data_IF_023305330184
#
_entry.id   IF_023305330184
#
_cell.length_a   1.000
_cell.length_b   1.000
_cell.length_c   1.000
_cell.angle_alpha   90.00
_cell.angle_beta   90.00
_cell.angle_gamma   90.00
#
_symmetry.space_group_name_H-M   'P 1'
#
loop_
_entity.id
_entity.type
_entity.pdbx_description
1 polymer ?
#
# COMPACT_ATOMS: atom_id res chain seq x y z
N UNK A 1 20.03 15.99 17.09
CA UNK A 1 19.25 15.83 17.90
C UNK A 1 18.63 14.52 18.16
N UNK A 2 18.93 13.61 19.27
CA UNK A 2 18.14 11.89 18.97
C UNK A 2 16.66 11.73 19.27
N UNK A 3 16.59 10.57 18.86
CA UNK A 3 15.10 9.92 18.59
C UNK A 3 14.23 9.98 19.76
N UNK A 4 13.13 10.36 20.64
CA UNK A 4 12.50 9.51 21.62
C UNK A 4 12.57 8.03 22.44
N UNK A 5 13.36 7.80 23.37
CA UNK A 5 13.28 6.23 23.61
C UNK A 5 12.68 6.46 25.11
N UNK A 6 11.60 5.48 24.86
CA UNK A 6 10.99 5.22 25.71
C UNK A 6 10.67 4.00 26.50
N UNK A 7 10.50 3.82 27.91
CA UNK A 7 10.17 2.73 28.28
C UNK A 7 8.88 2.77 28.91
N UNK A 8 7.76 1.77 28.77
CA UNK A 8 6.36 1.34 29.28
C UNK A 8 6.37 0.36 30.53
N UNK A 9 6.57 0.81 31.74
CA UNK A 9 6.18 -0.17 32.62
C UNK A 9 4.59 -0.26 33.19
N UNK A 10 4.33 -1.57 33.73
CA UNK A 10 3.20 -1.82 34.12
C UNK A 10 2.80 -3.14 34.98
N UNK A 11 2.31 -2.89 35.72
CA UNK A 11 2.09 -4.30 37.34
C UNK A 11 1.42 -5.29 36.31
N UNK A 12 0.95 -5.15 35.13
CA UNK A 12 0.50 -6.47 34.82
C UNK A 12 0.74 -6.42 32.98
N UNK A 13 0.88 -7.16 32.11
CA UNK A 13 1.21 -7.55 30.83
C UNK A 13 -0.05 -6.60 30.18
N UNK A 14 -1.22 -6.80 30.38
CA UNK A 14 -2.48 -6.07 29.75
C UNK A 14 -2.40 -4.43 29.72
N UNK A 15 -1.56 -3.77 30.75
CA UNK A 15 -1.28 -2.33 30.96
C UNK A 15 -0.63 -1.88 30.17
N UNK A 16 0.11 -3.00 29.36
CA UNK A 16 1.35 -2.52 28.10
C UNK A 16 0.58 -2.28 26.86
N UNK A 17 -0.43 -2.94 26.52
CA UNK A 17 -1.39 -3.19 25.03
C UNK A 17 -2.21 -1.60 25.55
N UNK A 18 -2.40 -1.18 25.87
CA UNK A 18 -3.80 -0.29 26.67
C UNK A 18 -2.62 1.21 26.40
N UNK A 19 -1.25 0.97 26.72
CA UNK A 19 -0.45 2.73 27.20
C UNK A 19 -0.66 3.26 25.66
N UNK A 20 -0.94 4.66 26.17
CA UNK A 20 -0.92 6.09 24.99
C UNK A 20 0.18 6.52 24.65
N UNK A 21 1.22 5.36 25.28
CA UNK A 21 2.54 6.98 25.53
C UNK A 21 2.82 7.40 23.97
N UNK A 22 3.23 6.41 23.17
CA UNK A 22 3.30 6.27 21.79
C UNK A 22 2.30 7.65 20.90
N UNK A 23 1.07 7.56 21.35
CA UNK A 23 0.28 8.68 20.82
C UNK A 23 0.78 10.17 21.09
N UNK A 24 0.96 10.15 22.41
CA UNK A 24 1.60 11.06 23.09
C UNK A 24 3.13 12.31 23.05
N UNK A 25 3.71 11.11 22.22
CA UNK A 25 4.87 11.71 21.67
C UNK A 25 4.72 11.90 19.80
N UNK A 26 3.44 11.30 19.45
CA UNK A 26 3.72 11.90 18.03
C UNK A 26 2.69 13.39 17.87
N UNK A 27 3.53 14.05 16.80
CA UNK A 27 2.24 15.52 16.71
C UNK A 27 1.24 15.15 16.58
N UNK A 28 0.49 16.48 17.16
CA UNK A 28 -0.98 16.36 16.65
C UNK A 28 -1.74 15.94 15.40
N UNK A 29 -2.52 15.29 15.23
CA UNK A 29 -3.30 15.07 13.93
C UNK A 29 -3.56 16.30 13.22
N UNK A 30 -3.42 16.69 12.01
CA UNK A 30 -3.43 17.79 11.04
C UNK A 30 -4.81 17.73 10.39
N UNK A 31 -5.44 16.42 10.30
CA UNK A 31 -6.77 16.57 9.87
C UNK A 31 -7.69 16.71 9.84
N UNK A 32 -8.72 18.10 9.45
CA UNK A 32 -10.01 18.63 9.84
C UNK A 32 -10.66 17.19 10.65
N UNK A 33 -11.28 16.39 9.75
CA UNK A 33 -11.63 15.36 10.01
C UNK A 33 -11.38 13.58 9.83
N UNK A 34 -11.68 13.11 10.79
CA UNK A 34 -11.26 11.66 10.31
C UNK A 34 -12.44 10.59 10.22
N UNK A 35 -13.55 11.29 10.55
CA UNK A 35 -15.03 10.65 10.57
C UNK A 35 -14.87 9.72 9.25
N UNK A 36 -14.29 9.95 8.17
CA UNK A 36 -14.23 8.45 6.86
C UNK A 36 -13.41 7.74 7.40
N UNK A 37 -12.31 8.33 8.48
CA UNK A 37 -11.59 6.42 8.61
C UNK A 37 -12.29 5.57 9.09
N UNK A 38 -12.35 4.26 8.82
CA UNK A 38 -13.16 3.03 8.99
C UNK A 38 -12.25 2.05 8.99
N UNK A 39 -12.00 0.62 9.58
CA UNK A 39 -12.05 -0.83 9.71
C UNK A 39 -12.49 -1.17 8.61
N UNK A 40 -11.91 -1.85 7.63
CA UNK A 40 -12.59 -2.46 6.56
C UNK A 40 -11.92 -4.18 6.09
N UNK A 41 -12.51 -4.91 5.47
CA UNK A 41 -12.04 -5.89 5.02
C UNK A 41 -12.08 -6.07 3.64
N UNK A 42 -10.52 -6.15 3.11
CA UNK A 42 -10.67 -6.42 1.84
C UNK A 42 -9.76 -7.58 1.58
N UNK A 43 -10.28 -7.84 0.25
CA UNK A 43 -9.60 -9.07 -0.59
C UNK A 43 -8.35 -8.65 -1.74
N UNK A 44 -7.23 -9.25 -2.22
CA UNK A 44 -6.67 -8.53 -2.82
C UNK A 44 -5.93 -9.97 -4.20
N UNK A 45 -5.69 -9.36 -4.99
CA UNK A 45 -4.89 -10.33 -6.25
C UNK A 45 -3.44 -10.05 -5.89
N UNK A 46 -2.74 -11.21 -5.12
CA UNK A 46 -1.31 -11.46 -5.32
C UNK A 46 -0.90 -13.37 -4.48
N UNK A 47 -1.95 -13.89 -3.95
CA UNK A 47 -1.75 -15.19 -3.64
C UNK A 47 -1.64 -16.06 -4.80
N UNK A 48 -2.48 -15.90 -5.89
CA UNK A 48 -2.04 -16.46 -7.01
C UNK A 48 -0.70 -16.51 -7.72
N UNK A 49 0.27 -15.48 -7.86
CA UNK A 49 0.84 -14.75 -8.19
C UNK A 49 2.22 -15.65 -7.22
N UNK A 50 2.30 -15.75 -5.82
CA UNK A 50 3.00 -16.67 -4.72
C UNK A 50 2.31 -17.53 -5.14
N UNK A 51 1.85 -18.27 -5.45
CA UNK A 51 1.51 -20.22 -6.04
C UNK A 51 2.17 -20.25 -7.46
N UNK A 52 2.53 -19.29 -8.14
CA UNK A 52 2.75 -19.60 -9.27
C UNK A 52 1.56 -20.00 -10.00
N UNK A 53 0.40 -19.31 -9.98
CA UNK A 53 -0.35 -19.61 -10.79
C UNK A 53 -0.80 -18.71 -11.83
N UNK A 54 -0.37 -17.42 -11.34
CA UNK A 54 -1.07 -16.02 -12.00
C UNK A 54 0.64 -15.81 -11.73
N UNK A 55 1.12 -14.96 -13.01
CA UNK A 55 1.91 -13.82 -13.26
C UNK A 55 1.94 -12.63 -12.63
N UNK A 56 3.22 -12.18 -12.03
CA UNK A 56 3.28 -10.38 -11.62
C UNK A 56 3.60 -9.76 -12.82
N UNK A 57 3.58 -10.26 -14.12
CA UNK A 57 4.23 -9.76 -15.20
C UNK A 57 3.42 -9.88 -15.81
N UNK A 58 3.14 -8.61 -16.99
CA UNK A 58 1.86 -9.23 -18.52
C UNK A 58 2.71 -9.97 -19.33
N UNK A 59 1.70 -11.03 -18.97
CA UNK A 59 1.84 -12.30 -19.96
C UNK A 59 0.08 -12.92 -20.09
N UNK A 60 0.51 -14.37 -20.71
CA UNK A 60 -0.92 -14.87 -20.71
C UNK A 60 -1.54 -15.34 -19.20
N UNK A 61 -0.65 -15.30 -18.19
CA UNK A 61 -0.87 -15.48 -16.81
C UNK A 61 -1.18 -14.46 -15.40
N UNK A 62 -1.25 -12.93 -16.41
CA UNK A 62 -1.05 -12.07 -15.63
C UNK A 62 -2.11 -11.78 -14.50
N UNK A 63 -1.86 -12.04 -13.10
CA UNK A 63 -2.47 -11.93 -12.23
C UNK A 63 -3.95 -10.05 -12.61
N UNK A 64 -2.94 -9.23 -12.44
CA UNK A 64 -3.44 -7.67 -12.29
C UNK A 64 -4.20 -7.61 -13.80
N UNK A 65 -4.68 -7.95 -13.83
CA UNK A 65 -5.71 -7.60 -15.51
C UNK A 65 -7.10 -6.97 -15.20
N UNK A 66 -7.18 -5.95 -15.75
CA UNK A 66 -8.57 -5.55 -15.77
C UNK A 66 -10.02 -6.51 -15.80
N UNK A 67 -10.25 -7.63 -16.12
CA UNK A 67 -11.42 -9.17 -16.06
C UNK A 67 -10.69 -9.29 -14.49
N UNK A 68 -9.21 -9.71 -14.29
CA UNK A 68 -9.78 -10.60 -13.12
C UNK A 68 -10.36 -9.45 -11.95
N UNK A 69 -9.62 -8.10 -12.20
CA UNK A 69 -9.73 -7.11 -11.08
C UNK A 69 -11.40 -7.20 -10.93
N UNK A 70 -12.08 -7.12 -11.93
CA UNK A 70 -13.85 -7.08 -11.88
C UNK A 70 -14.36 -8.14 -11.05
N UNK A 71 -13.91 -9.50 -11.69
CA UNK A 71 -13.96 -10.69 -10.61
C UNK A 71 -13.89 -10.68 -8.97
N UNK A 72 -12.73 -9.66 -8.54
CA UNK A 72 -12.41 -9.67 -7.46
C UNK A 72 -13.38 -9.21 -6.71
N UNK A 73 -13.70 -7.93 -8.01
CA UNK A 73 -15.09 -6.79 -7.17
C UNK A 73 -16.18 -7.06 -7.50
N UNK A 74 -16.90 -8.40 -8.25
CA UNK A 74 -17.67 -8.72 -7.94
C UNK A 74 -17.87 -9.61 -6.73
N UNK A 75 -16.69 -10.71 -6.06
CA UNK A 75 -16.67 -11.30 -5.64
C UNK A 75 -16.70 -10.53 -3.88
N UNK A 76 -15.94 -9.72 -3.80
CA UNK A 76 -15.91 -8.69 -2.51
C UNK A 76 -17.78 -8.24 -2.33
N UNK A 77 -18.14 -8.04 -3.49
CA UNK A 77 -19.36 -7.36 -3.39
C UNK A 77 -20.49 -8.09 -2.92
N UNK A 78 -20.60 -9.31 -3.91
CA UNK A 78 -21.06 -10.94 -2.85
C UNK A 78 -21.21 -11.21 -1.62
N UNK A 79 -19.84 -11.06 -1.15
CA UNK A 79 -19.66 -11.68 0.51
C UNK A 79 -18.87 -10.44 1.45
N UNK A 80 -19.72 -9.01 1.58
CA UNK A 80 -19.86 -7.61 2.23
C UNK A 80 -18.19 -8.04 2.82
N UNK A 81 -17.27 -8.00 1.89
CA UNK A 81 -15.95 -7.37 1.50
C UNK A 81 -15.69 -5.96 0.97
N UNK A 82 -15.48 -4.73 1.84
CA UNK A 82 -15.40 -3.28 1.66
C UNK A 82 -14.29 -3.21 0.36
N UNK A 83 -13.27 -3.90 0.33
CA UNK A 83 -12.34 -3.29 -0.31
C UNK A 83 -11.96 -3.99 -1.51
N UNK A 84 -11.23 -3.82 -2.67
CA UNK A 84 -10.51 -4.83 -3.18
C UNK A 84 -8.71 -3.99 -3.65
N UNK A 85 -7.79 -5.03 -3.36
CA UNK A 85 -6.22 -4.80 -3.62
C UNK A 85 -5.80 -4.93 -4.58
N UNK A 86 -5.01 -4.75 -5.53
CA UNK A 86 -3.99 -5.06 -6.71
C UNK A 86 -2.71 -4.87 -6.61
N UNK A 87 -1.83 -6.21 -6.23
CA UNK A 87 -0.68 -6.50 -6.59
C UNK A 87 -0.08 -6.26 -8.25
N UNK A 88 1.12 -6.33 -8.39
CA UNK A 88 1.58 -6.63 -10.18
C UNK A 88 0.44 -5.58 -11.21
N UNK A 89 0.60 -4.63 -10.46
CA UNK A 89 -0.64 -3.97 -11.67
C UNK A 89 0.15 -3.02 -12.51
N UNK A 90 1.33 -2.07 -11.89
CA UNK A 90 2.29 -1.17 -12.89
C UNK A 90 3.75 -2.06 -13.07
N UNK A 91 4.00 -1.22 -13.87
CA UNK A 91 5.69 -1.23 -14.54
C UNK A 91 6.31 -1.36 -13.52
N UNK A 92 7.50 -2.42 -13.57
CA UNK A 92 8.59 -2.17 -12.61
C UNK A 92 8.69 -4.10 -12.29
N UNK A 93 7.54 -4.83 -11.77
CA UNK A 93 7.77 -6.17 -11.62
C UNK A 93 8.53 -6.89 -12.18
N UNK A 94 8.94 -6.83 -13.44
CA UNK A 94 10.08 -7.56 -14.56
C UNK A 94 11.18 -7.57 -13.49
N UNK A 95 11.77 -6.56 -12.52
CA UNK A 95 13.06 -6.46 -11.86
C UNK A 95 12.57 -6.74 -10.08
N UNK A 96 11.60 -6.89 -10.12
CA UNK A 96 11.42 -7.73 -8.41
C UNK A 96 12.75 -7.70 -7.65
N UNK A 97 12.99 -6.39 -6.79
CA UNK A 97 13.90 -6.90 -5.24
C UNK A 97 15.19 -5.87 -6.38
N UNK A 98 15.73 -5.78 -7.22
CA UNK A 98 16.59 -5.31 -7.98
C UNK A 98 16.21 -3.27 -8.63
N UNK A 99 15.07 -3.30 -8.68
CA UNK A 99 14.29 -2.51 -8.89
C UNK A 99 14.41 -1.38 -9.46
N UNK A 100 15.10 -0.63 -10.02
CA UNK A 100 14.74 0.97 -9.96
C UNK A 100 13.60 1.44 -11.18
N UNK A 101 13.10 0.41 -11.43
CA UNK A 101 11.95 0.82 -12.67
C UNK A 101 10.60 1.18 -12.37
N UNK A 102 10.39 0.73 -10.87
CA UNK A 102 9.16 0.99 -10.47
C UNK A 102 7.82 2.32 -10.69
N UNK A 103 7.32 2.35 -11.80
CA UNK A 103 6.71 3.58 -12.16
C UNK A 103 5.40 3.11 -11.58
N UNK A 104 4.97 4.55 -10.49
CA UNK A 104 3.47 4.54 -9.24
C UNK A 104 2.71 5.01 -10.20
N UNK A 105 2.87 5.19 -11.60
CA UNK A 105 1.84 6.34 -12.26
C UNK A 105 1.33 5.24 -13.48
N UNK A 106 2.21 4.02 -13.78
CA UNK A 106 2.26 3.45 -14.96
C UNK A 106 1.57 1.76 -14.84
N UNK A 107 0.15 1.88 -15.07
CA UNK A 107 -0.46 0.68 -15.19
C UNK A 107 0.35 -0.12 -16.68
N UNK A 108 0.06 -1.49 -16.23
CA UNK A 108 0.26 -2.41 -17.68
C UNK A 108 -0.81 -2.21 -18.40
N UNK A 109 -0.88 -2.67 -19.50
CA UNK A 109 -1.65 -2.07 -20.38
C UNK A 109 -2.93 -3.21 -20.83
N UNK A 110 -3.12 -4.19 -19.70
CA UNK A 110 -3.76 -4.91 -19.68
C UNK A 110 -4.96 -4.70 -17.93
N UNK A 111 -4.25 -3.43 -17.89
CA UNK A 111 -4.88 -3.28 -16.72
C UNK A 111 -5.16 -1.44 -16.76
N UNK A 112 -6.32 -1.53 -16.69
CA UNK A 112 -7.46 -0.09 -16.91
C UNK A 112 -7.98 0.30 -15.22
N UNK A 113 -6.98 0.92 -15.22
CA UNK A 113 -7.49 1.43 -13.59
C UNK A 113 -8.64 2.33 -13.43
N UNK A 114 -8.93 3.39 -14.46
CA UNK A 114 -10.17 4.32 -14.67
C UNK A 114 -11.47 3.22 -14.59
N UNK A 115 -11.24 1.96 -15.37
CA UNK A 115 -12.41 1.19 -15.53
C UNK A 115 -12.63 0.29 -14.66
N UNK A 116 -11.35 -0.03 -13.61
CA UNK A 116 -11.59 -0.84 -12.77
C UNK A 116 -12.26 0.08 -11.80
N UNK A 117 -11.29 1.63 -11.29
CA UNK A 117 -12.47 2.58 -10.33
C UNK A 117 -14.04 2.27 -10.28
N UNK A 118 -13.98 2.86 -11.56
CA UNK A 118 -15.51 3.29 -12.54
C UNK A 118 -16.50 2.35 -11.86
N UNK A 119 -16.25 0.54 -12.11
CA UNK A 119 -16.85 -0.84 -11.96
C UNK A 119 -16.97 -1.20 -10.15
N UNK A 120 -15.46 -0.81 -9.33
CA UNK A 120 -15.73 -0.86 -8.12
C UNK A 120 -16.84 -0.03 -7.59
N UNK A 121 -16.86 0.77 -8.25
CA UNK A 121 -17.50 2.22 -7.41
C UNK A 121 -19.03 1.60 -7.24
N UNK A 122 -19.56 1.42 -8.97
CA UNK A 122 -20.83 0.88 -9.37
C UNK A 122 -21.35 -0.39 -8.12
N UNK A 123 -20.61 -1.03 -7.88
CA UNK A 123 -20.71 -1.96 -6.89
C UNK A 123 -20.38 -1.65 -5.31
N UNK A 124 -20.39 -0.74 -5.33
CA UNK A 124 -19.75 0.13 -3.30
C UNK A 124 -18.48 -0.78 -3.29
N UNK A 125 -17.71 -0.91 -3.84
CA UNK A 125 -16.41 -1.31 -3.64
C UNK A 125 -15.33 -0.30 -3.56
N UNK A 126 -14.47 -0.40 -2.66
CA UNK A 126 -13.10 0.94 -2.68
C UNK A 126 -11.98 -0.30 -3.08
N UNK A 127 -11.25 0.66 -3.74
CA UNK A 127 -10.24 0.49 -4.56
C UNK A 127 -9.15 0.50 -3.60
N UNK A 128 -8.28 -0.14 -3.09
CA UNK A 128 -7.04 0.31 -2.33
C UNK A 128 -5.79 -0.06 -3.40
N UNK A 129 -5.14 1.41 -2.95
CA UNK A 129 -3.93 1.70 -4.06
C UNK A 129 -3.13 0.87 -3.16
N UNK A 130 -2.16 -0.09 -4.72
CA UNK A 130 -0.66 -0.29 -3.68
C UNK A 130 0.76 0.03 -4.64
N UNK A 131 1.43 0.15 -3.29
CA UNK A 131 2.76 0.56 -3.89
C UNK A 131 3.83 -0.31 -3.43
N UNK A 132 4.65 -1.17 -4.07
CA UNK A 132 5.49 -2.08 -3.76
C UNK A 132 7.02 -1.11 -4.32
N UNK A 133 7.72 -1.43 -3.38
CA UNK A 133 9.31 -0.74 -3.34
C UNK A 133 10.00 -1.41 -3.89
N UNK A 134 10.14 -3.01 -3.97
CA UNK A 134 10.84 -3.38 -4.09
C UNK A 134 12.40 -3.41 -3.53
N UNK A 135 12.03 -3.26 -2.08
CA UNK A 135 13.19 -1.89 -1.36
C UNK A 135 14.05 -0.90 -1.72
N UNK A 136 13.78 -0.43 -3.21
CA UNK A 136 14.32 0.88 -3.51
C UNK A 136 13.29 2.57 -3.16
N UNK A 137 13.37 2.53 -2.03
CA UNK A 137 12.83 3.64 -1.54
C UNK A 137 13.05 5.18 -1.90
N UNK A 138 14.35 4.74 -2.74
CA UNK A 138 14.65 5.85 -3.23
C UNK A 138 14.16 6.10 -4.55
N UNK A 139 13.70 5.52 -5.67
CA UNK A 139 12.86 5.38 -6.38
C UNK A 139 11.89 6.16 -6.05
N UNK A 140 11.29 5.20 -4.89
CA UNK A 140 9.85 5.75 -4.62
C UNK A 140 9.92 6.95 -4.02
N UNK A 141 10.51 7.42 -3.14
CA UNK A 141 10.74 8.80 -2.51
C UNK A 141 10.79 9.97 -3.60
N UNK A 142 11.25 9.48 -4.52
CA UNK A 142 11.29 10.96 -5.46
C UNK A 142 9.67 11.12 -6.14
N UNK A 143 8.91 9.85 -6.55
CA UNK A 143 7.77 9.85 -6.79
C UNK A 143 6.45 10.08 -5.85
N UNK A 144 6.73 10.05 -4.63
CA UNK A 144 5.73 10.17 -3.35
C UNK A 144 4.34 11.21 -3.89
N UNK A 145 4.65 12.51 -4.24
CA UNK A 145 3.45 13.66 -4.30
C UNK A 145 2.63 13.14 -5.66
N UNK A 146 3.57 13.22 -6.85
CA UNK A 146 3.29 12.40 -7.61
C UNK A 146 2.24 10.93 -7.83
N UNK A 147 2.83 10.08 -7.03
CA UNK A 147 1.67 8.86 -6.75
C UNK A 147 0.99 9.48 -6.31
N UNK A 148 0.53 9.79 -4.90
CA UNK A 148 -0.15 9.73 -4.27
C UNK A 148 -1.21 11.02 -4.61
N UNK A 149 -0.57 11.80 -5.83
CA UNK A 149 -1.91 13.03 -6.46
C UNK A 149 -2.57 11.86 -7.59
N UNK A 150 -2.09 11.19 -7.84
CA UNK A 150 -2.00 10.59 -8.50
C UNK A 150 -3.61 9.87 -8.29
N UNK A 151 -3.55 8.91 -7.30
CA UNK A 151 -4.71 7.65 -6.73
C UNK A 151 -5.61 8.71 -6.36
N UNK A 152 -5.13 9.78 -5.56
CA UNK A 152 -6.42 10.88 -5.09
C UNK A 152 -7.07 11.49 -6.57
N UNK A 153 -6.58 11.85 -7.47
CA UNK A 153 -7.29 12.23 -8.72
C UNK A 153 -8.06 10.56 -9.44
N UNK A 154 -8.23 9.64 -9.15
CA UNK A 154 -8.49 8.52 -9.41
C UNK A 154 -9.70 8.63 -8.66
N UNK A 155 -9.73 9.12 -7.11
CA UNK A 155 -10.84 8.78 -5.96
C UNK A 155 -10.31 7.34 -5.14
N UNK A 156 -8.96 6.90 -5.14
CA UNK A 156 -7.83 6.03 -4.08
C UNK A 156 -7.91 6.57 -2.88
N UNK A 157 -8.83 6.22 -1.80
CA UNK A 157 -8.22 7.24 -0.49
C UNK A 157 -7.72 6.14 0.23
N UNK A 158 -7.74 5.21 0.11
CA UNK A 158 -6.44 4.12 1.04
C UNK A 158 -5.36 3.37 0.01
N UNK A 159 -3.93 3.58 0.86
CA UNK A 159 -3.25 3.03 -0.19
C UNK A 159 -1.91 2.24 0.74
N UNK A 160 -2.30 0.69 0.61
CA UNK A 160 -0.89 0.05 1.00
C UNK A 160 0.39 0.21 0.34
N UNK A 161 1.58 0.74 0.95
CA UNK A 161 2.47 0.60 1.16
C UNK A 161 3.96 -0.53 1.58
N UNK A 162 4.31 -0.93 0.72
CA UNK A 162 5.30 -1.79 0.83
C UNK A 162 6.68 -1.93 1.21
N UNK A 163 7.67 -2.59 2.14
CA UNK A 163 8.84 -2.44 2.15
C UNK A 163 9.41 -3.96 1.46
N UNK A 164 9.09 -4.70 0.81
CA UNK A 164 9.51 -6.28 0.33
C UNK A 164 10.69 -6.00 0.01
N UNK A 165 11.50 -6.73 -0.12
CA UNK A 165 13.29 -6.86 -0.62
C UNK A 165 14.24 -6.43 0.42
N UNK A 166 15.56 -6.34 0.29
CA UNK A 166 16.69 -5.91 0.76
C UNK A 166 16.44 -4.26 0.74
N UNK A 167 16.83 -3.69 1.19
CA UNK A 167 17.56 -1.97 1.65
C UNK A 167 18.66 -1.64 0.99
N UNK A 168 18.43 -0.86 0.21
CA UNK A 168 19.93 0.27 -0.67
C UNK A 168 21.06 0.46 -0.09
N UNK A 169 22.33 0.18 0.45
CA UNK A 169 23.40 0.30 1.06
C UNK A 169 23.54 -0.11 2.49
N UNK A 170 23.40 -1.35 2.90
CA UNK A 170 23.30 -2.13 3.86
C UNK A 170 22.35 -1.67 4.86
N UNK A 171 21.21 -0.55 4.58
CA UNK A 171 20.38 -0.22 5.65
C UNK A 171 19.52 -1.40 5.96
N UNK A 172 19.39 -1.17 7.23
CA UNK A 172 18.51 -2.42 8.04
C UNK A 172 16.91 -1.94 8.04
N UNK A 173 15.55 -2.65 7.77
CA UNK A 173 14.08 -2.51 7.59
C UNK A 173 13.92 -1.36 9.08
N UNK A 174 14.51 -1.85 10.08
CA UNK A 174 14.17 -1.46 11.66
C UNK A 174 15.50 -0.25 11.78
N UNK A 175 16.01 0.67 11.27
CA UNK A 175 16.96 1.12 11.61
C UNK A 175 16.46 2.63 11.28
N UNK A 176 17.28 3.39 11.33
CA UNK A 176 16.54 5.22 11.47
C UNK A 176 16.40 5.45 10.10
N UNK A 177 17.08 4.93 8.95
CA UNK A 177 16.94 5.03 7.48
C UNK A 177 14.93 5.06 7.45
N UNK A 178 15.00 4.03 7.47
CA UNK A 178 13.52 3.54 7.05
C UNK A 178 12.67 4.05 8.10
N UNK A 179 12.84 4.48 9.32
CA UNK A 179 11.62 5.36 9.85
C UNK A 179 11.15 6.64 9.47
N UNK A 180 12.54 6.97 9.00
CA UNK A 180 12.83 8.71 8.46
C UNK A 180 11.95 8.31 7.08
N UNK A 181 11.86 7.43 6.29
CA UNK A 181 11.17 6.91 4.93
C UNK A 181 9.41 6.72 5.54
N UNK A 182 9.53 5.81 6.49
CA UNK A 182 7.41 5.87 6.72
C UNK A 182 7.31 7.13 7.39
N UNK A 183 8.11 7.83 7.99
CA UNK A 183 7.47 9.21 8.53
C UNK A 183 7.19 10.13 7.86
N UNK A 184 7.74 10.06 6.17
CA UNK A 184 8.01 11.07 5.33
C UNK A 184 6.26 10.38 4.27
N UNK A 185 6.70 9.09 4.07
CA UNK A 185 5.28 8.46 3.35
C UNK A 185 4.30 8.72 4.06
N UNK A 186 3.85 8.82 5.35
CA UNK A 186 2.68 9.20 5.93
C UNK A 186 2.27 10.79 6.02
N UNK A 187 3.07 11.46 5.84
CA UNK A 187 3.18 13.24 5.67
C UNK A 187 2.88 13.48 4.52
N UNK A 188 3.07 12.15 3.55
CA UNK A 188 2.84 12.96 1.91
C UNK A 188 1.17 12.40 1.48
N UNK A 189 0.93 11.43 2.63
CA UNK A 189 -0.20 10.91 2.05
C UNK A 189 -1.22 11.62 2.87
#
# INVERSE_FOLDING_TARGET
KSPWRTIQIAPKAVGLINSGLILNLNEPCVLETTDWIRPMKYVGIWWGMHLGVESWVINDRHGATTENAKRYIDFAAANNIEGVMFEGWNAGWENWGGSQDFDYTRPYADFDIKEIVRYAKEKGIEIIGHHETGGNIVNYEKQLDKSYKWYADLGIHSVKTGYAGGLPNGHNHHGQYNVRHYRKVVKTA
#
